data_IF_504425967140
#
_entry.id   IF_504425967140
#
_cell.length_a   1.000
_cell.length_b   1.000
_cell.length_c   1.000
_cell.angle_alpha   90.00
_cell.angle_beta   90.00
_cell.angle_gamma   90.00
#
_symmetry.space_group_name_H-M   'P 1'
#
loop_
_entity.id
_entity.type
_entity.pdbx_description
1 polymer ?
#
# COMPACT_ATOMS: atom_id res chain seq x y z
N UNK A 1 18.51 12.47 -0.70
CA UNK A 1 18.00 13.46 -0.10
C UNK A 1 16.24 13.40 0.26
N UNK A 2 15.65 13.04 -0.53
CA UNK A 2 14.22 12.64 -0.50
C UNK A 2 14.11 12.12 0.93
N UNK A 3 14.22 10.47 0.55
CA UNK A 3 14.27 10.00 1.70
C UNK A 3 14.26 10.46 3.41
N UNK A 4 15.80 10.91 3.03
CA UNK A 4 16.04 11.60 4.43
C UNK A 4 15.69 13.04 4.82
N UNK A 5 15.15 13.68 3.95
CA UNK A 5 14.08 14.29 4.30
C UNK A 5 12.75 14.07 4.63
N UNK A 6 12.13 13.45 4.28
CA UNK A 6 11.23 12.68 4.63
C UNK A 6 11.23 11.84 6.65
N UNK A 7 12.06 11.61 6.68
CA UNK A 7 11.96 9.79 7.76
C UNK A 7 12.82 11.41 8.93
N UNK A 8 13.55 12.72 8.45
CA UNK A 8 14.00 13.57 9.46
C UNK A 8 12.38 14.53 10.00
N UNK A 9 11.69 14.54 8.54
CA UNK A 9 10.25 15.69 8.93
C UNK A 9 8.84 14.98 9.45
N UNK A 10 8.65 13.79 8.67
CA UNK A 10 7.70 12.85 8.48
C UNK A 10 7.18 12.58 10.37
N UNK A 11 8.25 12.07 11.08
CA UNK A 11 7.88 11.06 12.31
C UNK A 11 7.93 12.51 13.71
N UNK A 12 8.89 13.47 13.79
CA UNK A 12 8.38 14.62 14.95
C UNK A 12 6.86 15.51 14.09
N UNK A 13 6.53 15.65 13.07
CA UNK A 13 5.06 16.15 12.57
C UNK A 13 4.00 14.91 13.35
N UNK A 14 4.09 13.46 12.75
CA UNK A 14 3.09 12.68 13.38
C UNK A 14 3.50 12.26 14.36
N UNK A 15 4.41 12.09 15.32
CA UNK A 15 4.40 12.38 16.48
C UNK A 15 3.71 13.36 17.51
N UNK A 16 3.86 14.89 17.17
CA UNK A 16 3.21 15.70 17.57
C UNK A 16 2.02 16.18 17.71
N UNK A 17 1.18 15.45 16.09
CA UNK A 17 0.21 15.03 15.92
C UNK A 17 -0.76 14.23 16.83
N UNK A 18 -0.26 13.10 16.94
CA UNK A 18 -1.02 12.04 18.29
C UNK A 18 -0.94 12.30 19.23
N UNK A 19 0.04 13.62 19.79
CA UNK A 19 0.10 14.12 21.51
C UNK A 19 -1.32 15.39 21.24
N UNK A 20 -1.82 15.32 20.32
CA UNK A 20 -3.00 16.47 20.17
C UNK A 20 -3.79 15.93 19.89
N UNK A 21 -4.05 14.47 19.72
CA UNK A 21 -5.37 13.48 19.78
C UNK A 21 -5.35 12.79 21.12
N UNK A 22 -5.73 12.82 22.78
CA UNK A 22 -6.49 12.53 23.26
C UNK A 22 -6.78 10.74 23.48
N UNK A 23 -6.54 10.00 23.54
CA UNK A 23 -7.67 8.58 23.48
C UNK A 23 -9.23 9.00 24.62
N UNK A 24 -10.11 8.98 23.55
CA UNK A 24 -11.47 8.55 23.66
C UNK A 24 -11.61 10.22 23.40
N UNK A 25 -11.30 11.11 22.44
CA UNK A 25 -12.46 12.14 21.66
C UNK A 25 -12.31 11.90 19.96
N UNK A 26 -13.25 12.21 19.35
CA UNK A 26 -13.10 11.76 17.76
C UNK A 26 -11.75 12.70 17.24
N UNK A 27 -11.03 12.20 16.50
CA UNK A 27 -10.14 12.41 15.82
C UNK A 27 -10.42 13.37 14.55
N UNK A 28 -9.73 14.31 15.15
CA UNK A 28 -10.30 16.00 13.91
C UNK A 28 -10.11 15.34 12.53
N UNK A 29 -11.55 15.38 11.38
CA UNK A 29 -10.73 15.00 10.18
C UNK A 29 -10.13 15.79 9.52
N UNK A 30 -9.79 16.93 9.83
CA UNK A 30 -8.76 17.63 9.25
C UNK A 30 -7.24 17.29 9.46
N UNK A 31 -6.90 15.96 11.00
CA UNK A 31 -5.59 15.64 10.49
C UNK A 31 -5.69 14.38 9.44
N UNK A 32 -6.68 13.76 9.37
CA UNK A 32 -6.82 12.81 8.41
C UNK A 32 -6.55 13.31 6.94
N UNK A 33 -7.34 14.44 6.63
CA UNK A 33 -7.37 15.48 5.36
C UNK A 33 -5.63 15.79 5.48
N UNK A 34 -4.88 15.87 6.45
CA UNK A 34 -3.84 16.76 6.09
C UNK A 34 -2.73 15.70 6.06
N UNK A 35 -2.99 14.42 6.42
CA UNK A 35 -2.18 13.38 6.33
C UNK A 35 -2.42 12.78 5.15
N UNK A 36 -3.32 12.36 4.51
CA UNK A 36 -3.82 11.98 3.12
C UNK A 36 -3.18 13.10 2.04
N UNK A 37 -2.86 14.56 2.57
CA UNK A 37 -2.56 15.50 1.26
C UNK A 37 -1.10 15.46 1.81
N UNK A 38 -0.23 15.12 2.21
CA UNK A 38 1.14 14.76 2.68
C UNK A 38 1.20 13.75 1.70
N UNK A 39 1.12 12.47 2.02
CA UNK A 39 0.78 11.33 1.31
C UNK A 39 0.69 11.34 -0.15
N UNK A 40 -0.17 12.22 -0.74
CA UNK A 40 -0.27 12.77 -2.34
C UNK A 40 1.17 13.83 -2.52
N UNK A 41 1.28 15.09 -1.42
CA UNK A 41 2.49 15.91 -1.66
C UNK A 41 3.90 14.86 -1.91
N UNK A 42 3.99 13.85 -0.91
CA UNK A 42 5.02 13.15 -1.09
C UNK A 42 5.59 12.76 -2.15
N UNK A 43 4.42 12.00 -3.14
CA UNK A 43 4.04 11.32 -4.40
C UNK A 43 4.50 12.24 -5.54
N UNK A 44 3.99 13.14 -5.21
CA UNK A 44 4.03 14.45 -6.67
C UNK A 44 5.47 14.66 -6.16
N UNK A 45 6.15 14.94 -4.91
CA UNK A 45 7.39 14.89 -5.21
C UNK A 45 8.45 14.26 -5.59
N UNK A 46 8.29 13.07 -5.28
CA UNK A 46 8.90 11.74 -5.86
C UNK A 46 9.07 12.05 -7.99
N UNK A 47 8.07 11.88 -7.68
CA UNK A 47 7.62 12.03 -9.17
C UNK A 47 8.52 12.93 -10.09
N UNK A 48 8.22 14.17 -9.43
CA UNK A 48 8.81 15.24 -10.31
C UNK A 48 10.79 15.27 -9.70
N UNK A 49 11.26 14.37 -9.00
CA UNK A 49 12.45 14.36 -9.29
C UNK A 49 13.09 12.88 -10.17
N UNK A 50 12.05 12.40 -10.69
CA UNK A 50 12.11 11.25 -11.64
C UNK A 50 12.19 9.58 -11.20
N UNK A 51 11.74 9.53 -9.78
CA UNK A 51 11.07 8.37 -9.45
C UNK A 51 9.58 8.11 -9.51
N UNK A 52 9.49 7.00 -9.33
CA UNK A 52 8.10 5.91 -9.62
C UNK A 52 7.59 6.61 -8.10
N UNK A 53 6.42 7.89 -8.39
CA UNK A 53 5.33 8.59 -7.41
C UNK A 53 5.01 7.79 -6.20
N UNK A 54 5.08 6.00 -6.72
CA UNK A 54 4.38 5.31 -5.42
C UNK A 54 5.61 4.90 -4.15
N UNK A 55 6.86 5.33 -4.95
CA UNK A 55 7.69 5.11 -3.65
C UNK A 55 7.83 6.80 -2.29
N UNK A 56 7.35 7.75 -2.88
CA UNK A 56 7.25 8.70 -1.73
C UNK A 56 6.24 8.97 -0.98
N UNK A 57 5.10 7.98 -1.61
CA UNK A 57 3.82 7.66 -0.71
C UNK A 57 3.95 6.69 0.08
N UNK A 58 4.47 5.73 -0.34
CA UNK A 58 5.17 4.29 0.41
C UNK A 58 6.29 4.98 1.42
N UNK A 59 6.96 5.35 1.53
CA UNK A 59 8.08 5.95 2.22
C UNK A 59 7.62 6.67 3.54
N UNK A 60 6.52 8.14 3.00
CA UNK A 60 5.56 8.23 4.26
C UNK A 60 4.36 7.35 5.30
N UNK A 61 4.12 6.54 4.16
CA UNK A 61 3.56 5.69 4.66
C UNK A 61 4.16 4.88 6.28
N UNK A 62 5.02 4.25 5.80
CA UNK A 62 6.70 3.55 6.76
C UNK A 62 6.15 4.50 8.26
N UNK A 63 6.21 5.87 8.06
CA UNK A 63 6.86 6.68 8.65
C UNK A 63 5.55 7.08 9.86
N UNK A 64 4.30 6.97 9.02
CA UNK A 64 3.05 7.56 9.61
C UNK A 64 3.10 6.41 11.00
N UNK A 65 2.08 7.04 12.24
CA UNK A 65 1.91 6.15 13.78
C UNK A 65 0.96 5.15 13.05
N UNK A 66 1.63 4.25 13.99
CA UNK A 66 1.19 2.71 13.97
C UNK A 66 0.10 2.57 15.23
N UNK A 67 -0.19 3.22 16.02
CA UNK A 67 -0.39 3.03 17.39
C UNK A 67 -1.37 4.71 17.50
N UNK A 68 -2.65 4.31 18.26
CA UNK A 68 -3.28 5.45 18.90
C UNK A 68 -4.52 5.43 18.11
N UNK A 69 -5.38 6.76 18.48
CA UNK A 69 -6.94 7.02 17.41
C UNK A 69 -6.70 7.57 16.33
N UNK A 70 -5.34 8.36 16.08
CA UNK A 70 -5.10 8.60 14.65
C UNK A 70 -4.84 7.85 13.56
N UNK A 71 -4.06 6.53 14.21
CA UNK A 71 -4.00 5.56 13.01
C UNK A 71 -4.77 4.70 12.91
N UNK A 72 -5.52 4.49 13.66
CA UNK A 72 -7.06 3.75 13.44
C UNK A 72 -7.96 4.27 12.44
N UNK A 73 -8.08 5.72 13.09
CA UNK A 73 -9.47 6.28 12.05
C UNK A 73 -8.75 6.80 10.60
N UNK A 74 -7.10 6.79 10.16
CA UNK A 74 -6.56 6.85 9.27
C UNK A 74 -6.75 5.99 8.39
N UNK A 75 -6.75 4.62 8.83
CA UNK A 75 -6.75 2.92 8.64
C UNK A 75 -8.14 3.04 7.74
N UNK A 76 -9.15 3.45 9.12
CA UNK A 76 -10.78 2.79 8.64
C UNK A 76 -11.14 4.03 7.20
N UNK A 77 -10.80 5.00 7.32
CA UNK A 77 -10.70 5.76 6.43
C UNK A 77 -10.46 5.81 4.99
N UNK A 78 -9.37 5.32 4.91
CA UNK A 78 -8.11 4.53 3.49
C UNK A 78 -8.82 3.46 3.24
N UNK A 79 -9.21 2.37 3.91
CA UNK A 79 -9.82 1.24 3.70
C UNK A 79 -10.90 1.26 2.99
N UNK A 80 -12.17 2.37 3.55
CA UNK A 80 -13.08 2.62 2.97
C UNK A 80 -13.21 3.11 1.68
N UNK A 81 -11.94 4.06 1.41
CA UNK A 81 -11.92 4.46 -0.29
C UNK A 81 -11.15 3.44 -0.92
N UNK A 82 -10.11 2.62 -0.53
CA UNK A 82 -10.07 1.73 -1.27
C UNK A 82 -10.92 0.53 -1.53
N UNK A 83 -11.28 -0.15 -0.54
CA UNK A 83 -12.03 -1.72 -0.93
C UNK A 83 -13.55 -1.25 -1.33
N UNK A 84 -13.82 0.23 -0.90
CA UNK A 84 -15.68 0.49 -1.29
C UNK A 84 -15.42 1.09 -3.14
N UNK A 85 -14.01 1.52 -3.51
CA UNK A 85 -13.96 2.55 -4.66
C UNK A 85 -12.90 2.26 -5.44
N UNK A 86 -12.16 2.16 -4.76
CA UNK A 86 -10.31 2.30 -5.88
C UNK A 86 -10.14 0.57 -6.24
N UNK A 87 -10.69 -0.28 -5.44
CA UNK A 87 -10.53 -1.73 -6.05
C UNK A 87 -11.13 -2.05 -6.82
N UNK A 88 -12.67 -1.81 -6.48
CA UNK A 88 -13.44 -1.87 -7.50
C UNK A 88 -13.18 -1.52 -9.13
N UNK A 89 -12.80 -0.03 -9.23
CA UNK A 89 -12.54 0.93 -9.97
C UNK A 89 -11.43 -0.07 -10.89
N UNK A 90 -10.14 -0.74 -9.88
CA UNK A 90 -8.89 -1.04 -10.75
C UNK A 90 -9.25 -1.96 -11.12
N UNK A 91 -10.16 -3.10 -10.64
CA UNK A 91 -10.21 -3.95 -11.09
C UNK A 91 -11.20 -4.10 -12.95
N UNK A 92 -12.45 -2.95 -12.77
CA UNK A 92 -13.07 -2.80 -13.68
C UNK A 92 -12.40 -2.32 -14.97
N UNK A 93 -11.07 -1.19 -14.39
CA UNK A 93 -10.01 -0.71 -15.63
C UNK A 93 -9.57 -1.79 -16.26
N UNK A 94 -9.14 -2.76 -15.45
CA UNK A 94 -8.09 -3.77 -15.77
C UNK A 94 -8.76 -4.80 -15.97
N UNK A 95 -9.53 -5.15 -16.13
CA UNK A 95 -10.38 -6.20 -17.28
C UNK A 95 -10.95 -5.67 -18.72
N UNK A 96 -11.22 -4.40 -18.40
CA UNK A 96 -11.80 -3.97 -19.63
C UNK A 96 -10.44 -3.57 -20.69
N UNK A 97 -9.28 -3.17 -19.58
CA UNK A 97 -7.88 -3.28 -21.31
C UNK A 97 -7.50 -4.75 -21.75
N UNK A 98 -8.24 -5.81 -20.54
CA UNK A 98 -7.87 -7.24 -21.12
C UNK A 98 -8.68 -7.48 -22.04
N UNK A 99 -8.25 -7.75 -23.29
CA UNK A 99 -8.69 -8.57 -24.24
C UNK A 99 -9.04 -10.35 -24.45
N UNK A 100 -9.65 -11.06 -24.27
CA UNK A 100 -9.52 -12.00 -23.45
C UNK A 100 -9.78 -13.07 -25.26
N UNK A 101 -10.19 -12.16 -26.09
CA UNK A 101 -9.76 -12.96 -27.35
C UNK A 101 -9.28 -12.89 -28.34
N UNK A 102 -7.83 -11.66 -27.96
CA UNK A 102 -6.79 -12.17 -28.05
C UNK A 102 -5.81 -12.97 -27.80
N UNK A 103 -5.97 -13.77 -26.73
CA UNK A 103 -5.37 -15.04 -26.29
C UNK A 103 -5.97 -16.24 -27.23
N UNK A 104 -5.47 -16.08 -28.53
CA UNK A 104 -5.72 -17.16 -29.41
C UNK A 104 -4.33 -17.88 -29.94
N UNK A 105 -3.85 -19.28 -29.66
CA UNK A 105 -3.30 -19.74 -30.22
C UNK A 105 -2.68 -20.91 -28.71
N UNK A 106 -1.89 -22.16 -29.10
CA UNK A 106 -1.73 -22.70 -28.09
C UNK A 106 -0.20 -22.03 -27.54
N UNK A 107 0.80 -20.95 -28.02
CA UNK A 107 1.75 -20.37 -27.47
C UNK A 107 1.49 -19.38 -26.56
N UNK A 108 0.51 -18.34 -26.74
CA UNK A 108 -0.02 -17.84 -26.04
C UNK A 108 -1.06 -18.31 -24.39
N UNK A 109 -1.71 -19.25 -25.05
CA UNK A 109 -2.19 -20.14 -23.64
C UNK A 109 -0.73 -20.72 -23.02
N UNK A 110 -0.16 -21.24 -23.33
CA UNK A 110 1.19 -21.70 -22.64
C UNK A 110 1.74 -20.76 -22.08
N UNK A 111 2.62 -19.21 -22.83
CA UNK A 111 2.61 -18.34 -21.37
C UNK A 111 1.76 -17.82 -20.42
N UNK A 112 0.53 -18.09 -20.47
CA UNK A 112 -0.67 -18.09 -19.83
C UNK A 112 -0.43 -18.73 -18.60
N UNK A 113 -0.71 -20.41 -18.73
CA UNK A 113 -0.25 -21.24 -17.95
C UNK A 113 1.40 -21.06 -17.21
N UNK A 114 2.17 -21.04 -18.12
CA UNK A 114 3.46 -20.82 -17.76
C UNK A 114 3.65 -19.61 -16.33
N UNK A 115 3.15 -17.82 -16.63
CA UNK A 115 3.08 -17.10 -16.19
C UNK A 115 2.37 -17.44 -14.67
N UNK A 116 1.31 -18.31 -14.73
CA UNK A 116 0.32 -18.93 -13.84
C UNK A 116 0.84 -19.70 -12.69
N UNK A 117 1.24 -20.58 -13.15
CA UNK A 117 2.07 -21.82 -13.05
C UNK A 117 3.27 -21.05 -11.86
N UNK A 118 4.24 -19.91 -12.58
CA UNK A 118 5.43 -19.34 -12.23
C UNK A 118 4.87 -18.31 -10.80
N UNK A 119 3.91 -17.38 -10.85
CA UNK A 119 3.02 -16.47 -9.60
C UNK A 119 2.46 -17.57 -8.68
N UNK A 120 1.99 -18.79 -8.94
CA UNK A 120 1.45 -19.96 -7.87
C UNK A 120 2.95 -20.48 -6.86
N UNK A 121 3.86 -20.63 -7.45
CA UNK A 121 4.57 -21.43 -7.47
C UNK A 121 5.64 -20.54 -6.61
N UNK A 122 6.22 -19.03 -7.06
CA UNK A 122 6.76 -18.17 -6.46
C UNK A 122 6.18 -17.74 -4.99
N UNK A 123 4.63 -17.99 -5.24
CA UNK A 123 4.02 -17.22 -3.87
C UNK A 123 3.99 -18.12 -2.63
N UNK A 124 3.62 -20.12 -3.58
CA UNK A 124 3.99 -20.76 -2.46
C UNK A 124 4.99 -21.17 -1.51
N UNK A 125 6.34 -21.28 -2.57
CA UNK A 125 7.99 -21.34 -2.34
C UNK A 125 8.52 -20.36 -1.26
N UNK A 126 7.83 -18.77 -1.81
CA UNK A 126 8.49 -17.85 -0.92
C UNK A 126 7.23 -18.17 0.51
N UNK A 127 6.49 -17.82 0.66
CA UNK A 127 5.60 -18.23 2.18
C UNK A 127 6.33 -19.74 2.96
N UNK A 128 6.48 -20.89 2.17
CA UNK A 128 7.01 -21.72 2.99
C UNK A 128 8.44 -21.67 2.98
N UNK A 129 9.19 -21.07 2.64
CA UNK A 129 10.72 -20.72 2.98
C UNK A 129 10.62 -19.83 4.11
N UNK A 130 9.76 -18.68 4.11
CA UNK A 130 10.04 -17.95 5.47
C UNK A 130 9.41 -18.29 6.78
N UNK A 131 8.55 -19.41 6.01
CA UNK A 131 7.62 -19.89 7.55
C UNK A 131 8.69 -21.14 7.81
N UNK A 132 9.60 -21.50 7.53
CA UNK A 132 10.65 -22.58 8.02
C UNK A 132 11.94 -21.39 8.77
N UNK A 133 12.44 -20.51 8.06
CA UNK A 133 12.83 -19.63 8.53
C UNK A 133 12.81 -19.34 9.75
N UNK A 134 11.61 -18.84 10.06
CA UNK A 134 10.51 -18.10 11.23
C UNK A 134 10.78 -18.97 12.26
N UNK A 135 10.67 -20.63 11.62
CA UNK A 135 10.38 -21.66 12.79
C UNK A 135 8.91 -21.55 13.20
N UNK A 136 8.16 -21.30 12.55
CA UNK A 136 6.40 -20.98 12.26
C UNK A 136 6.22 -22.38 12.99
N UNK A 137 5.50 -23.27 13.85
CA UNK A 137 5.00 -24.50 14.05
C UNK A 137 4.08 -25.09 12.99
N UNK A 138 4.62 -25.91 12.53
CA UNK A 138 3.55 -26.34 11.11
C UNK A 138 2.60 -26.89 11.44
N UNK A 139 2.00 -26.61 12.97
CA UNK A 139 0.18 -27.14 13.02
C UNK A 139 -0.85 -25.81 13.44
N UNK A 140 -1.92 -26.06 12.23
CA UNK A 140 -2.83 -25.23 12.14
C UNK A 140 -3.65 -26.07 13.85
#
# INVERSE_FOLDING_TARGET
AFVLLCVFIAPPIFKWMSRQCPDGEPVDEMFICVTLAAVLAAGFVTDTIGIHALFGAFVLGILAPKDGPLAGALVEKVEDIVSGLLLPLYFVSSGLKTNVATIQGAQSWGLLVLVIATACFGKVVGTFVVSLICKVPLQE
#
